data_IF_068315508173
#
_entry.id   IF_068315508173
#
_cell.length_a   1.000
_cell.length_b   1.000
_cell.length_c   1.000
_cell.angle_alpha   90.00
_cell.angle_beta   90.00
_cell.angle_gamma   90.00
#
_symmetry.space_group_name_H-M   'P 1'
#
loop_
_entity.id
_entity.type
_entity.pdbx_description
1 polymer ?
#
# COMPACT_ATOMS: atom_id res chain seq x y z
N UNK A 1 46.09 6.75 -42.41
CA UNK A 1 45.38 8.17 -41.21
C UNK A 1 44.01 8.17 -41.59
N UNK A 2 43.40 6.87 -40.75
CA UNK A 2 43.40 6.26 -39.54
C UNK A 2 44.04 7.15 -38.46
N UNK A 3 43.07 7.57 -37.62
CA UNK A 3 41.90 6.88 -36.48
C UNK A 3 41.77 7.34 -35.53
N UNK A 4 40.72 8.64 -35.57
CA UNK A 4 40.46 9.41 -34.30
C UNK A 4 38.73 9.91 -33.88
N UNK A 5 38.45 8.32 -33.59
CA UNK A 5 36.84 7.92 -33.01
C UNK A 5 36.89 7.38 -31.41
N UNK A 6 37.58 7.77 -30.89
CA UNK A 6 37.61 6.40 -29.74
C UNK A 6 37.90 7.97 -28.23
N UNK A 7 37.59 8.79 -28.47
CA UNK A 7 37.56 10.30 -27.11
C UNK A 7 35.97 10.55 -26.41
N UNK A 8 35.28 9.83 -27.88
CA UNK A 8 33.59 10.06 -26.43
C UNK A 8 32.95 9.03 -25.26
N UNK A 9 34.31 7.94 -25.33
CA UNK A 9 33.59 6.90 -24.14
C UNK A 9 34.13 7.19 -23.27
N UNK A 10 35.43 7.67 -22.95
CA UNK A 10 36.12 8.52 -21.67
C UNK A 10 35.48 9.44 -20.73
N UNK A 11 34.15 10.26 -21.59
CA UNK A 11 33.55 10.96 -20.45
C UNK A 11 32.20 10.64 -19.94
N UNK A 12 31.63 9.69 -20.70
CA UNK A 12 30.67 9.15 -19.83
C UNK A 12 30.85 7.97 -18.11
N UNK A 13 32.06 7.76 -18.00
CA UNK A 13 32.56 6.82 -17.56
C UNK A 13 32.70 7.83 -16.01
N UNK A 14 33.32 9.29 -16.33
CA UNK A 14 33.49 10.22 -15.28
C UNK A 14 32.24 10.81 -14.77
N UNK A 15 31.01 10.53 -15.08
CA UNK A 15 29.70 11.75 -14.60
C UNK A 15 29.33 11.06 -13.58
N UNK A 16 29.17 12.18 -12.85
CA UNK A 16 28.60 11.31 -11.87
C UNK A 16 26.59 11.35 -11.79
N UNK A 17 26.66 10.23 -11.00
CA UNK A 17 25.73 9.54 -10.79
C UNK A 17 24.51 10.19 -10.71
N UNK A 18 23.33 10.39 -11.19
CA UNK A 18 22.25 11.09 -11.21
C UNK A 18 21.38 10.35 -9.97
N UNK A 19 20.40 11.05 -9.36
CA UNK A 19 19.61 10.69 -8.17
C UNK A 19 18.92 9.71 -8.28
N UNK A 20 18.55 9.28 -9.74
CA UNK A 20 17.58 8.47 -9.88
C UNK A 20 18.45 7.15 -10.36
N UNK A 21 19.46 6.76 -10.90
CA UNK A 21 20.49 5.67 -11.17
C UNK A 21 20.93 5.64 -9.75
N UNK A 22 21.26 5.97 -8.37
CA UNK A 22 21.80 5.79 -7.28
C UNK A 22 20.45 5.68 -6.73
N UNK A 23 19.01 5.83 -6.84
CA UNK A 23 17.90 5.52 -6.28
C UNK A 23 17.49 3.87 -6.48
N UNK A 24 17.83 3.65 -8.25
CA UNK A 24 17.70 2.66 -8.75
C UNK A 24 18.79 1.21 -8.73
N UNK A 25 20.21 1.87 -8.27
CA UNK A 25 21.32 1.13 -7.51
C UNK A 25 20.80 0.26 -6.08
N UNK A 26 20.20 1.86 -5.32
CA UNK A 26 20.63 1.25 -3.87
C UNK A 26 18.61 0.08 -3.61
N UNK A 27 18.04 0.42 -4.54
CA UNK A 27 16.95 -0.61 -4.56
C UNK A 27 17.49 -2.07 -4.54
N UNK A 28 18.19 -2.02 -6.15
CA UNK A 28 18.51 -3.17 -6.39
C UNK A 28 19.74 -4.04 -5.33
N UNK A 29 20.57 -3.08 -4.50
CA UNK A 29 21.63 -3.64 -3.51
C UNK A 29 21.03 -4.43 -1.97
N UNK A 30 19.56 -2.89 -1.78
CA UNK A 30 18.77 -3.55 -0.69
C UNK A 30 17.60 -4.56 -1.26
N UNK A 31 18.13 -5.11 -1.94
CA UNK A 31 16.59 -6.27 -3.09
C UNK A 31 15.16 -5.65 -2.46
N UNK A 32 15.29 -4.49 -2.57
CA UNK A 32 13.91 -3.60 -2.77
C UNK A 32 12.59 -4.52 -3.81
N UNK A 33 12.76 -5.58 -4.65
CA UNK A 33 11.59 -6.03 -5.29
C UNK A 33 11.42 -7.34 -4.65
N UNK A 34 12.50 -7.79 -3.59
CA UNK A 34 12.10 -9.32 -3.07
C UNK A 34 11.26 -8.69 -2.05
N UNK A 35 11.63 -8.08 -1.42
CA UNK A 35 11.08 -7.49 0.06
C UNK A 35 9.58 -7.12 -0.39
N UNK A 36 9.37 -6.42 -1.37
CA UNK A 36 7.93 -6.09 -1.71
C UNK A 36 7.15 -7.17 -2.05
N UNK A 37 7.77 -8.02 -2.59
CA UNK A 37 7.41 -9.68 -2.91
C UNK A 37 6.91 -9.97 -2.30
N UNK A 38 7.52 -10.24 -0.61
CA UNK A 38 7.53 -10.74 0.43
C UNK A 38 5.89 -10.25 1.33
N UNK A 39 6.49 -8.46 1.18
CA UNK A 39 5.05 -7.82 2.10
C UNK A 39 3.96 -7.94 1.09
N UNK A 40 3.88 -8.15 -0.07
CA UNK A 40 2.68 -8.30 -1.26
C UNK A 40 2.37 -9.89 -0.86
N UNK A 41 2.92 -10.71 -0.59
CA UNK A 41 1.80 -12.25 0.22
C UNK A 41 1.29 -11.93 1.51
N UNK A 42 1.36 -10.42 2.53
CA UNK A 42 0.52 -10.51 3.71
C UNK A 42 -0.46 -9.15 3.26
N UNK A 43 -0.64 -9.25 1.78
CA UNK A 43 -1.81 -8.51 1.29
C UNK A 43 -3.25 -9.31 1.69
N UNK A 44 -3.96 -8.87 2.21
CA UNK A 44 -5.54 -9.44 1.93
C UNK A 44 -5.86 -8.96 1.11
N UNK A 45 -5.94 -8.15 0.32
CA UNK A 45 -6.97 -7.77 -0.92
C UNK A 45 -6.28 -7.17 -2.04
N UNK A 46 -7.07 -7.55 -3.24
CA UNK A 46 -5.87 -7.26 -4.66
C UNK A 46 -5.59 -5.57 -4.57
N UNK A 47 -6.18 -4.70 -4.08
CA UNK A 47 -5.70 -3.45 -4.23
C UNK A 47 -4.46 -3.37 -2.94
N UNK A 48 -4.25 -4.40 -2.18
CA UNK A 48 -2.89 -3.59 -1.39
C UNK A 48 -2.08 -4.77 -1.88
N UNK A 49 -2.16 -6.09 -2.41
CA UNK A 49 -1.34 -6.48 -3.43
C UNK A 49 -0.99 -5.54 -4.57
N UNK A 50 -1.51 -4.63 -5.38
CA UNK A 50 -1.16 -4.08 -6.83
C UNK A 50 -0.76 -2.47 -6.03
N UNK A 51 -0.84 -2.51 -4.37
CA UNK A 51 0.80 -0.94 -3.87
C UNK A 51 1.82 -1.51 -3.89
N UNK A 52 1.61 -2.87 -3.91
CA UNK A 52 3.16 -3.73 -3.79
C UNK A 52 3.68 -3.90 -5.12
N UNK A 53 3.14 -2.98 -6.72
CA UNK A 53 3.66 -3.48 -7.64
C UNK A 53 3.84 -2.13 -8.29
N UNK A 54 5.00 -2.11 -8.64
CA UNK A 54 6.07 -2.96 -8.87
C UNK A 54 7.22 -3.51 -7.49
N UNK A 55 7.01 -2.11 -7.35
CA UNK A 55 7.71 -2.21 -5.59
C UNK A 55 7.28 -1.35 -4.56
N UNK A 56 7.16 -1.70 -3.41
CA UNK A 56 6.20 -1.11 -2.38
C UNK A 56 6.75 0.71 -2.66
N UNK A 57 5.96 1.68 -1.82
CA UNK A 57 6.24 2.88 -2.68
C UNK A 57 7.42 3.01 -1.21
N UNK A 58 8.55 4.32 -1.30
CA UNK A 58 8.64 4.97 -0.19
C UNK A 58 8.13 6.28 -0.62
N UNK A 59 8.30 6.62 0.92
CA UNK A 59 7.47 8.44 1.28
C UNK A 59 8.44 8.94 0.36
N UNK A 60 7.83 10.41 -0.40
CA UNK A 60 8.33 11.11 -1.06
C UNK A 60 9.61 12.29 -0.08
N UNK A 61 8.88 11.96 0.87
CA UNK A 61 9.55 13.09 2.43
C UNK A 61 9.62 12.53 3.44
N UNK A 62 10.62 12.73 4.03
CA UNK A 62 10.94 12.12 5.37
C UNK A 62 9.14 11.88 6.43
N UNK A 63 8.48 13.53 6.27
CA UNK A 63 7.26 13.60 6.63
C UNK A 63 6.40 12.43 6.30
N UNK A 64 6.67 12.28 5.34
CA UNK A 64 5.31 11.33 4.57
C UNK A 64 5.54 10.07 5.21
N UNK A 65 6.65 9.31 4.93
CA UNK A 65 7.14 8.21 6.00
C UNK A 65 6.98 7.82 7.15
N UNK A 66 7.44 8.93 7.90
CA UNK A 66 7.10 8.95 9.62
C UNK A 66 5.70 8.93 9.82
N UNK A 67 4.71 9.49 8.71
CA UNK A 67 3.15 9.53 8.91
C UNK A 67 2.99 7.97 8.49
N UNK A 68 3.41 7.54 7.78
CA UNK A 68 3.19 5.80 6.88
C UNK A 68 3.49 4.87 8.37
N UNK A 69 4.74 4.98 8.98
CA UNK A 69 5.07 4.28 9.86
C UNK A 69 4.11 4.46 11.35
N UNK A 70 3.89 5.58 11.45
CA UNK A 70 2.63 6.02 12.47
C UNK A 70 1.21 5.64 12.15
N UNK A 71 1.00 5.24 11.26
CA UNK A 71 -0.48 4.53 10.84
C UNK A 71 -0.57 3.30 10.72
N UNK A 72 0.90 2.59 10.36
CA UNK A 72 1.10 1.07 10.54
C UNK A 72 0.82 0.76 11.75
N UNK A 73 1.64 1.54 12.72
CA UNK A 73 2.36 1.52 14.34
C UNK A 73 1.25 1.40 14.74
N UNK A 74 -0.14 2.47 14.37
CA UNK A 74 -1.59 2.16 14.88
C UNK A 74 -1.99 1.25 14.87
N UNK A 75 -2.37 0.82 13.18
CA UNK A 75 -2.52 -0.42 12.96
C UNK A 75 -1.94 -1.71 13.80
N UNK A 76 -1.24 -1.85 13.92
CA UNK A 76 -0.58 -2.90 14.28
C UNK A 76 -1.35 -3.13 16.16
N UNK A 77 -1.09 -2.21 16.68
CA UNK A 77 -1.40 -1.58 17.93
C UNK A 77 -2.96 -2.01 18.30
N UNK A 78 -4.00 -1.65 17.06
CA UNK A 78 -5.30 -2.25 17.37
C UNK A 78 -5.51 -3.40 16.67
N UNK A 79 -4.23 -4.37 15.82
CA UNK A 79 -4.66 -5.86 15.94
C UNK A 79 -4.28 -6.16 17.27
N UNK A 80 -2.93 -5.74 17.92
CA UNK A 80 -3.03 -6.83 19.36
C UNK A 80 -3.55 -6.66 20.12
N UNK A 81 -4.35 -5.17 20.34
CA UNK A 81 -5.75 -5.52 21.03
C UNK A 81 -6.70 -5.99 20.79
N UNK A 82 -7.07 -6.51 19.45
CA UNK A 82 -7.40 -7.35 18.98
C UNK A 82 -9.39 -6.47 18.43
N UNK A 83 -9.13 -5.20 17.87
CA UNK A 83 -10.21 -4.53 17.82
C UNK A 83 -10.29 -4.07 16.39
N UNK A 84 -8.73 -4.77 15.17
CA UNK A 84 -8.77 -4.70 13.84
C UNK A 84 -8.77 -6.13 13.82
N UNK A 85 -9.11 -7.46 13.37
CA UNK A 85 -9.20 -8.52 13.09
C UNK A 85 -8.37 -8.64 12.00
N UNK A 86 -7.27 -9.92 11.69
CA UNK A 86 -6.68 -9.70 10.52
C UNK A 86 -7.47 -10.73 9.54
N UNK A 87 -8.80 -11.06 10.10
CA UNK A 87 -9.61 -11.47 9.14
C UNK A 87 -10.67 -10.29 8.85
N UNK A 88 -10.04 -8.96 9.20
CA UNK A 88 -11.44 -8.06 8.90
C UNK A 88 -11.76 -7.72 7.17
N UNK A 89 -10.48 -8.08 6.48
CA UNK A 89 -10.87 -8.15 5.15
C UNK A 89 -11.04 -9.23 4.35
N UNK A 90 -11.14 -10.46 5.31
CA UNK A 90 -11.60 -11.72 4.47
C UNK A 90 -12.74 -11.34 3.54
N UNK A 91 -12.74 -12.49 2.59
CA UNK A 91 -13.78 -12.23 1.54
C UNK A 91 -14.00 -11.42 0.72
N UNK A 92 -12.92 -10.43 0.92
CA UNK A 92 -13.05 -8.97 -0.57
C UNK A 92 -12.51 -9.36 -1.58
N UNK A 93 -13.32 -9.04 -2.74
CA UNK A 93 -12.91 -9.30 -4.45
C UNK A 93 -12.48 -7.93 -4.73
N UNK A 94 -12.13 -8.30 -5.95
CA UNK A 94 -11.94 -7.19 -6.90
C UNK A 94 -13.21 -7.21 -7.80
N UNK A 95 -13.95 -5.81 -6.82
CA UNK A 95 -15.36 -5.16 -7.98
C UNK A 95 -15.01 -4.44 -8.75
N UNK A 96 -13.93 -3.31 -9.11
CA UNK A 96 -13.37 -2.66 -10.02
C UNK A 96 -13.87 -2.26 -11.08
N UNK A 97 -13.78 -3.60 -11.88
CA UNK A 97 -14.47 -4.14 -13.05
C UNK A 97 -15.87 -4.20 -13.27
N UNK A 98 -16.43 -4.80 -12.53
CA UNK A 98 -17.94 -4.59 -11.95
C UNK A 98 -18.51 -3.04 -11.79
N UNK A 99 -17.97 -2.21 -10.94
CA UNK A 99 -18.50 -0.82 -10.89
C UNK A 99 -18.18 -0.06 -12.03
N UNK A 100 -17.57 -0.14 -12.61
CA UNK A 100 -17.30 0.43 -13.77
C UNK A 100 -17.69 0.27 -14.85
N UNK A 101 -18.25 -1.34 -15.26
CA UNK A 101 -19.46 -1.55 -16.37
C UNK A 101 -20.66 -1.06 -15.20
N UNK A 102 -21.05 -1.21 -14.54
CA UNK A 102 -22.44 -0.78 -14.33
C UNK A 102 -22.55 1.21 -14.31
N UNK A 103 -21.33 1.87 -14.15
CA UNK A 103 -21.72 2.93 -14.19
C UNK A 103 -21.35 3.36 -15.87
N UNK A 104 -21.24 2.46 -16.85
CA UNK A 104 -21.21 2.42 -18.39
C UNK A 104 -22.46 1.69 -18.97
N UNK A 105 -23.58 1.42 -17.86
CA UNK A 105 -25.13 1.15 -18.25
C UNK A 105 -24.78 -0.54 -18.43
N UNK A 106 -23.74 -1.31 -18.06
CA UNK A 106 -23.47 -2.81 -18.75
C UNK A 106 -24.17 -3.28 -17.26
N UNK A 107 -24.87 -3.95 -17.49
CA UNK A 107 -25.83 -4.91 -16.82
C UNK A 107 -25.21 -6.09 -16.11
N UNK A 108 -25.41 -6.20 -15.06
CA UNK A 108 -24.36 -6.95 -13.85
C UNK A 108 -24.86 -8.18 -13.89
N UNK A 109 -23.99 -9.44 -13.69
CA UNK A 109 -24.19 -11.14 -13.09
C UNK A 109 -24.62 -11.22 -11.75
N UNK A 110 -25.54 -11.71 -11.67
CA UNK A 110 -25.88 -12.18 -9.75
C UNK A 110 -24.27 -12.86 -9.20
N UNK A 111 -23.59 -13.07 -10.40
CA UNK A 111 -22.42 -13.40 -9.77
C UNK A 111 -21.58 -12.25 -9.22
N UNK A 112 -21.33 -11.22 -10.16
CA UNK A 112 -21.05 -10.38 -9.63
C UNK A 112 -21.59 -9.30 -8.98
N UNK A 113 -22.72 -9.48 -8.49
CA UNK A 113 -23.53 -8.97 -7.52
C UNK A 113 -23.46 -9.70 -6.13
N UNK A 114 -22.94 -10.60 -6.36
CA UNK A 114 -22.96 -11.40 -5.36
C UNK A 114 -21.52 -10.75 -4.38
N UNK A 115 -20.56 -10.65 -5.36
CA UNK A 115 -18.91 -9.98 -5.17
C UNK A 115 -18.96 -9.30 -4.72
N UNK A 116 -20.00 -7.98 -5.40
CA UNK A 116 -20.27 -6.92 -4.59
C UNK A 116 -20.38 -6.92 -3.10
N UNK A 117 -21.62 -7.73 -2.49
CA UNK A 117 -21.94 -7.84 -1.65
C UNK A 117 -21.45 -8.33 -0.61
N UNK A 118 -20.35 -9.30 -0.98
CA UNK A 118 -19.51 -9.96 0.11
C UNK A 118 -18.19 -8.84 0.33
N UNK A 119 -17.95 -8.52 -0.81
CA UNK A 119 -16.85 -6.89 -0.30
C UNK A 119 -17.48 -5.71 0.48
N UNK A 120 -18.56 -5.52 -0.12
CA UNK A 120 -19.26 -4.31 1.16
C UNK A 120 -19.27 -4.91 2.62
N UNK A 121 -19.52 -6.10 2.61
CA UNK A 121 -19.35 -7.05 3.75
C UNK A 121 -18.77 -6.47 4.74
N UNK A 122 -17.33 -7.17 3.90
CA UNK A 122 -15.82 -6.79 4.89
C UNK A 122 -15.47 -5.64 5.02
N UNK A 123 -16.05 -4.54 3.81
CA UNK A 123 -16.42 -3.05 3.85
C UNK A 123 -17.15 -2.64 5.31
N UNK A 124 -17.99 -3.11 5.56
CA UNK A 124 -18.58 -2.29 6.86
C UNK A 124 -17.95 -3.20 8.19
N UNK A 125 -17.71 -3.86 8.12
CA UNK A 125 -16.80 -4.74 9.28
C UNK A 125 -15.46 -3.71 9.27
N UNK A 126 -15.15 -3.53 8.78
CA UNK A 126 -13.70 -3.18 8.95
C UNK A 126 -13.76 -1.01 9.04
N UNK A 127 -14.86 -0.84 8.84
CA UNK A 127 -15.68 0.61 9.55
C UNK A 127 -15.99 0.53 10.63
N UNK A 128 -17.04 -0.50 11.02
CA UNK A 128 -17.31 -0.78 12.52
C UNK A 128 -16.10 -0.82 13.74
N UNK A 129 -14.99 -1.71 13.06
CA UNK A 129 -14.00 -1.58 14.03
C UNK A 129 -12.75 -0.40 13.90
N UNK A 130 -12.89 0.56 13.06
CA UNK A 130 -12.41 1.97 13.14
C UNK A 130 -13.40 2.91 13.72
N UNK A 131 -14.37 2.62 13.97
CA UNK A 131 -15.80 3.75 14.91
C UNK A 131 -15.39 2.79 16.39
N UNK A 132 -15.19 2.04 16.33
CA UNK A 132 -15.12 1.39 17.98
C UNK A 132 -13.58 2.16 18.25
N UNK A 133 -12.96 1.57 17.68
CA UNK A 133 -11.17 1.92 18.20
C UNK A 133 -11.29 3.68 18.47
N UNK A 134 -11.88 4.54 17.38
CA UNK A 134 -12.10 5.91 17.71
C UNK A 134 -12.86 6.23 18.84
N UNK A 135 -13.89 5.85 19.26
CA UNK A 135 -14.55 5.90 20.71
C UNK A 135 -13.95 5.58 22.09
N UNK A 136 -13.06 3.97 21.51
CA UNK A 136 -12.55 4.05 22.95
C UNK A 136 -11.19 5.00 23.03
N UNK A 137 -10.41 5.70 22.01
CA UNK A 137 -9.22 7.01 21.90
C UNK A 137 -10.07 7.95 22.28
N UNK A 138 -11.23 8.37 22.15
CA UNK A 138 -12.27 9.22 22.71
C UNK A 138 -12.45 9.38 24.41
N UNK A 139 -13.09 8.17 24.39
CA UNK A 139 -13.30 7.99 26.03
C UNK A 139 -11.71 8.08 26.76
N UNK A 140 -10.96 7.31 26.73
CA UNK A 140 -9.10 7.69 27.06
C UNK A 140 -8.92 8.82 27.04
N UNK A 141 -8.71 9.89 26.03
CA UNK A 141 -8.26 11.31 26.16
C UNK A 141 -9.15 12.09 26.73
N UNK A 142 -10.83 11.86 27.13
CA UNK A 142 -11.28 12.82 28.16
C UNK A 142 -11.17 11.95 29.65
N UNK A 143 -11.10 10.61 30.04
CA UNK A 143 -10.14 10.41 31.31
C UNK A 143 -8.80 10.90 31.39
N UNK A 144 -8.12 11.51 30.46
CA UNK A 144 -6.76 11.66 30.96
C UNK A 144 -7.11 13.64 31.12
N UNK A 145 -7.80 13.80 30.40
CA UNK A 145 -8.08 15.25 30.54
C UNK A 145 -8.72 15.76 31.92
N UNK A 146 -9.12 14.74 32.86
CA UNK A 146 -9.96 15.07 33.63
C UNK A 146 -9.05 14.80 35.15
N UNK A 147 -8.32 14.56 35.15
CA UNK A 147 -6.80 14.35 35.94
C UNK A 147 -5.96 15.83 35.78
#
# INVERSE_FOLDING_TARGET
>A
EEEDEDDDDDDEARREPTAEELDAEARELLQWPELSSQVRSFTATVLGFRACTPFLPLGASPAISARWLSETTACVAACDAGALPTSAFEGTKDVRAFIRGAASGKTLSGASLADIASTMTAAARVWASVESLVATTSDADAAAAAF
#
